data_IF_017498228624
#
_entry.id   IF_017498228624
#
_cell.length_a   1.000
_cell.length_b   1.000
_cell.length_c   1.000
_cell.angle_alpha   90.00
_cell.angle_beta   90.00
_cell.angle_gamma   90.00
#
_symmetry.space_group_name_H-M   'P 1'
#
loop_
_entity.id
_entity.type
_entity.pdbx_description
1 polymer ?
#
# COMPACT_ATOMS: atom_id res chain seq x y z
N UNK A 1 21.20 12.66 15.98
CA UNK A 1 20.21 11.54 15.61
C UNK A 1 20.78 10.08 15.59
N UNK A 2 21.49 9.89 14.17
CA UNK A 2 22.25 8.91 13.57
C UNK A 2 23.01 8.27 13.97
N UNK A 3 23.55 8.34 15.08
CA UNK A 3 24.34 8.02 15.94
C UNK A 3 23.83 6.92 17.30
N UNK A 4 22.69 7.38 17.57
CA UNK A 4 21.64 6.29 18.83
C UNK A 4 21.44 5.54 17.50
N UNK A 5 21.03 5.34 16.44
CA UNK A 5 20.39 4.36 15.38
C UNK A 5 21.50 2.99 15.11
N UNK A 6 22.70 3.61 14.83
CA UNK A 6 23.78 2.63 14.74
C UNK A 6 24.61 2.20 16.19
N UNK A 7 24.58 2.66 16.87
CA UNK A 7 25.26 2.47 18.16
C UNK A 7 24.86 1.01 18.82
N UNK A 8 23.54 0.32 18.37
CA UNK A 8 23.44 -1.15 18.72
C UNK A 8 23.92 -1.69 18.31
N UNK A 9 24.68 -2.06 16.90
CA UNK A 9 25.24 -2.35 15.57
C UNK A 9 26.62 -2.27 16.05
N UNK A 10 26.96 -1.58 16.44
CA UNK A 10 28.62 -2.01 16.53
C UNK A 10 28.90 -2.66 17.76
N UNK A 11 30.06 -3.65 17.07
CA UNK A 11 30.39 -4.62 18.14
C UNK A 11 29.80 -5.49 18.40
N UNK A 12 28.39 -5.73 17.22
CA UNK A 12 27.40 -7.38 17.50
C UNK A 12 27.94 -7.81 16.12
N UNK A 13 28.25 -9.21 16.42
CA UNK A 13 27.96 -10.06 14.87
C UNK A 13 27.09 -9.97 13.47
N UNK A 14 28.14 -9.40 12.49
CA UNK A 14 28.22 -9.47 11.44
C UNK A 14 26.12 -10.42 11.15
N UNK A 15 25.51 -9.14 10.30
CA UNK A 15 24.03 -10.08 9.78
C UNK A 15 24.00 -9.22 8.54
N UNK A 16 23.35 -9.68 7.56
CA UNK A 16 22.66 -8.84 6.33
C UNK A 16 21.20 -8.39 7.13
N UNK A 17 20.63 -8.98 8.05
CA UNK A 17 19.22 -8.69 8.11
C UNK A 17 19.87 -7.54 8.88
N UNK A 18 20.50 -7.15 10.05
CA UNK A 18 20.80 -5.90 10.93
C UNK A 18 21.21 -4.99 10.13
N UNK A 19 22.21 -5.09 9.23
CA UNK A 19 22.31 -4.14 8.02
C UNK A 19 21.23 -3.77 7.25
N UNK A 20 20.23 -4.60 6.93
CA UNK A 20 19.03 -3.99 6.31
C UNK A 20 17.83 -3.26 7.10
N UNK A 21 17.71 -3.87 8.12
CA UNK A 21 17.02 -2.95 9.15
C UNK A 21 17.53 -1.75 9.47
N UNK A 22 19.32 -1.35 9.48
CA UNK A 22 19.56 -0.22 9.55
C UNK A 22 19.50 0.67 8.63
N UNK A 23 19.40 0.22 7.56
CA UNK A 23 18.77 0.65 6.17
C UNK A 23 17.59 2.00 6.73
N UNK A 24 16.46 0.74 6.44
CA UNK A 24 15.15 0.78 7.15
C UNK A 24 14.97 2.18 7.64
N UNK A 25 15.51 2.05 9.37
CA UNK A 25 15.60 3.28 10.22
C UNK A 25 16.10 4.25 9.58
N UNK A 26 17.31 4.59 8.71
CA UNK A 26 17.80 5.59 7.96
C UNK A 26 16.80 6.12 7.12
N UNK A 27 15.91 5.15 6.18
CA UNK A 27 15.08 5.83 5.37
C UNK A 27 13.88 6.80 5.92
N UNK A 28 13.34 6.04 7.54
CA UNK A 28 12.61 6.41 7.77
C UNK A 28 12.75 7.42 8.70
N UNK A 29 13.79 8.15 9.40
CA UNK A 29 14.82 9.32 9.40
C UNK A 29 14.71 10.35 8.51
N UNK A 30 15.26 10.00 7.05
CA UNK A 30 15.17 10.57 6.36
C UNK A 30 13.71 10.98 5.98
N UNK A 31 12.89 9.88 5.72
CA UNK A 31 11.70 10.43 5.52
C UNK A 31 10.93 11.65 7.14
N UNK A 32 11.09 11.39 8.24
CA UNK A 32 10.53 12.19 9.32
C UNK A 32 11.41 13.75 9.00
N UNK A 33 12.46 13.92 8.67
CA UNK A 33 13.37 14.78 8.42
C UNK A 33 12.71 15.69 7.13
N UNK A 34 11.75 15.54 6.13
CA UNK A 34 11.78 15.95 4.89
C UNK A 34 12.70 16.05 4.29
N UNK A 35 13.94 15.14 4.03
CA UNK A 35 15.14 15.24 3.92
C UNK A 35 14.46 14.48 2.06
N UNK A 36 14.05 15.46 1.13
CA UNK A 36 13.87 14.62 0.29
C UNK A 36 14.58 14.02 -1.05
N UNK A 37 16.11 14.26 -1.01
CA UNK A 37 16.98 13.83 -2.07
C UNK A 37 18.57 13.38 -1.43
N UNK A 38 18.19 12.90 -0.42
CA UNK A 38 19.25 11.94 0.35
C UNK A 38 19.36 10.56 -0.26
N UNK A 39 20.55 10.11 -0.92
CA UNK A 39 20.82 8.94 -1.68
C UNK A 39 21.91 8.62 -0.78
N UNK A 40 21.92 6.86 -0.12
CA UNK A 40 22.47 6.45 0.45
C UNK A 40 23.23 4.82 -0.18
N UNK A 41 24.79 4.78 0.02
CA UNK A 41 25.10 3.79 -0.51
C UNK A 41 25.95 2.52 0.96
N UNK A 42 26.18 1.64 0.58
CA UNK A 42 26.51 0.72 1.50
C UNK A 42 27.89 0.27 0.94
N UNK A 43 28.61 0.28 1.71
CA UNK A 43 29.93 -0.77 1.22
C UNK A 43 30.12 -1.62 2.52
N UNK A 44 30.46 -2.60 2.40
CA UNK A 44 31.10 -3.74 3.38
C UNK A 44 32.84 -3.97 2.91
N UNK A 45 33.08 -3.70 3.81
CA UNK A 45 34.84 -3.66 3.75
C UNK A 45 35.09 -4.87 5.00
N UNK A 46 35.51 -6.09 4.18
CA UNK A 46 35.96 -7.38 4.86
C UNK A 46 37.31 -7.21 5.21
N UNK A 47 37.56 -6.97 6.78
CA UNK A 47 38.94 -7.43 7.32
C UNK A 47 39.05 -8.92 7.80
N UNK A 48 40.10 -9.07 8.36
CA UNK A 48 40.96 -10.41 9.11
C UNK A 48 39.94 -10.98 10.05
N UNK A 49 39.26 -10.25 10.64
CA UNK A 49 38.47 -10.13 12.00
C UNK A 49 37.28 -9.47 12.28
N UNK A 50 36.71 -8.56 11.28
CA UNK A 50 35.64 -7.48 11.17
C UNK A 50 35.06 -7.44 9.89
N UNK A 51 34.02 -7.02 9.94
CA UNK A 51 32.98 -6.48 9.26
C UNK A 51 33.38 -4.94 9.33
N UNK A 52 33.85 -4.06 8.40
CA UNK A 52 33.39 -2.42 8.43
C UNK A 52 32.30 -2.20 7.38
N UNK A 53 31.26 -1.73 7.92
CA UNK A 53 30.05 -0.95 7.04
C UNK A 53 30.36 0.14 6.91
N UNK A 54 30.08 1.08 6.49
CA UNK A 54 30.77 2.41 6.06
C UNK A 54 29.64 2.52 5.28
N UNK A 55 28.22 3.46 5.92
CA UNK A 55 27.25 4.00 5.32
C UNK A 55 27.76 5.64 4.52
N UNK A 56 27.37 5.85 3.33
CA UNK A 56 27.73 7.36 2.36
C UNK A 56 26.32 7.39 2.33
N UNK A 57 26.26 8.83 2.96
CA UNK A 57 24.88 9.67 2.99
C UNK A 57 25.35 11.18 2.34
N UNK A 58 24.82 11.13 1.04
CA UNK A 58 24.92 12.37 0.62
C UNK A 58 23.51 12.98 -0.02
N UNK A 59 23.63 14.34 -0.85
CA UNK A 59 22.31 14.92 -1.11
C UNK A 59 22.90 14.89 -3.09
N UNK A 60 21.41 14.04 -3.65
CA UNK A 60 21.42 13.59 -4.57
C UNK A 60 21.06 14.67 -5.46
N UNK A 61 20.65 14.68 -6.74
CA UNK A 61 20.57 15.42 -7.75
C UNK A 61 18.61 15.60 -7.59
N UNK A 62 18.24 16.18 -7.63
CA UNK A 62 16.47 16.74 -7.70
C UNK A 62 16.03 15.96 -8.72
N UNK A 63 15.50 14.69 -8.26
CA UNK A 63 14.82 13.90 -9.63
C UNK A 63 12.92 14.03 -9.49
N UNK A 64 12.45 14.65 -10.41
CA UNK A 64 10.88 15.01 -10.51
C UNK A 64 10.31 13.59 -11.16
N UNK A 65 9.43 13.45 -10.99
CA UNK A 65 8.15 12.40 -11.80
C UNK A 65 7.50 13.31 -12.86
N UNK A 66 8.54 12.76 -13.87
CA UNK A 66 7.66 13.56 -15.42
C UNK A 66 6.21 12.83 -15.65
N UNK A 67 6.14 11.76 -15.68
CA UNK A 67 4.69 10.78 -16.05
C UNK A 67 4.80 9.55 -15.22
N UNK A 68 3.15 9.40 -14.85
CA UNK A 68 2.70 8.10 -14.29
C UNK A 68 1.56 7.65 -14.92
N UNK A 69 2.23 6.36 -15.66
CA UNK A 69 1.20 5.89 -16.81
C UNK A 69 0.65 4.47 -15.73
N UNK A 70 -0.42 4.02 -15.81
CA UNK A 70 -1.38 3.11 -15.44
C UNK A 70 -1.91 2.00 -16.65
N UNK A 71 -1.22 0.69 -16.02
CA UNK A 71 -1.87 -0.09 -17.13
C UNK A 71 -2.42 -1.59 -16.57
N UNK A 72 -3.28 -2.08 -17.21
CA UNK A 72 -4.09 -2.96 -16.89
C UNK A 72 -4.92 -2.99 -16.39
N UNK A 73 -5.58 -1.82 -15.70
CA UNK A 73 -6.87 -1.67 -15.28
C UNK A 73 -8.28 -1.26 -16.30
N UNK A 74 -8.46 -2.74 -16.52
CA UNK A 74 -9.35 -2.62 -17.83
C UNK A 74 -10.77 -2.68 -17.07
N UNK A 75 -11.26 -2.89 -15.98
CA UNK A 75 -12.69 -2.42 -15.05
C UNK A 75 -12.45 -1.09 -13.94
N UNK A 76 -11.53 -1.12 -13.99
CA UNK A 76 -10.86 -0.41 -12.38
C UNK A 76 -10.80 1.04 -12.80
N UNK A 77 -11.40 2.01 -12.35
CA UNK A 77 -11.02 3.35 -12.83
C UNK A 77 -9.64 3.66 -12.57
N UNK A 78 -8.78 4.26 -13.45
CA UNK A 78 -7.96 4.97 -13.11
C UNK A 78 -7.69 6.10 -11.83
N UNK A 79 -8.46 6.59 -11.42
CA UNK A 79 -8.45 7.44 -10.80
C UNK A 79 -8.87 6.66 -9.14
N UNK A 80 -9.16 5.28 -8.88
CA UNK A 80 -9.38 4.84 -7.83
C UNK A 80 -7.85 4.45 -7.44
N UNK A 81 -6.73 4.01 -8.26
CA UNK A 81 -5.68 3.58 -8.43
C UNK A 81 -4.69 4.77 -8.42
N UNK A 82 -4.85 6.22 -8.76
CA UNK A 82 -4.35 7.69 -8.38
C UNK A 82 -4.50 8.15 -7.14
N UNK A 83 -5.73 7.90 -6.54
CA UNK A 83 -5.79 8.12 -5.33
C UNK A 83 -5.19 7.61 -4.28
N UNK A 84 -4.57 6.50 -4.66
CA UNK A 84 -3.29 5.77 -3.49
C UNK A 84 -1.97 6.26 -3.49
N UNK A 85 -1.92 7.07 -4.63
CA UNK A 85 -0.24 7.85 -4.57
C UNK A 85 -0.47 8.89 -3.47
N UNK A 86 1.21 8.61 -3.05
CA UNK A 86 1.35 9.57 -2.34
C UNK A 86 2.76 10.45 -2.94
N UNK A 87 2.48 10.30 -4.65
CA UNK A 87 3.23 11.81 -5.24
C UNK A 87 2.59 11.67 -6.83
N UNK A 88 2.89 12.98 -7.29
CA UNK A 88 1.88 13.33 -8.79
C UNK A 88 3.18 13.70 -9.78
N UNK A 89 2.44 13.99 -10.90
CA UNK A 89 3.31 14.32 -11.94
C UNK A 89 3.67 15.49 -11.34
N UNK A 90 5.14 15.83 -11.49
CA UNK A 90 6.22 17.15 -10.74
C UNK A 90 6.26 17.25 -9.67
N UNK A 91 6.27 16.08 -8.94
CA UNK A 91 6.83 15.97 -7.34
C UNK A 91 8.01 15.52 -7.65
N UNK A 92 8.75 15.62 -6.16
CA UNK A 92 9.97 15.23 -5.89
C UNK A 92 9.52 13.52 -6.06
N UNK A 93 10.45 12.74 -6.49
CA UNK A 93 10.89 10.89 -7.25
C UNK A 93 11.26 10.85 -5.74
N UNK A 94 10.54 10.08 -5.00
CA UNK A 94 11.30 9.30 -3.91
C UNK A 94 10.87 7.67 -4.15
N UNK A 95 11.98 7.10 -3.86
CA UNK A 95 11.35 5.42 -3.54
C UNK A 95 10.41 5.01 -2.60
N UNK A 96 10.72 5.85 -1.71
CA UNK A 96 9.83 5.93 -0.09
C UNK A 96 8.24 5.77 -0.46
N UNK A 97 7.97 7.13 -1.22
CA UNK A 97 6.65 7.70 -1.26
C UNK A 97 6.05 6.73 -2.68
N UNK A 98 6.89 6.25 -3.78
CA UNK A 98 6.34 5.13 -4.38
C UNK A 98 6.30 3.67 -3.85
N UNK A 99 7.08 3.26 -2.97
CA UNK A 99 7.07 1.63 -2.35
C UNK A 99 5.31 1.98 -1.78
N UNK A 100 5.56 2.92 -0.63
CA UNK A 100 4.39 3.29 -0.37
C UNK A 100 3.04 3.76 -0.72
N UNK A 101 2.69 3.91 -1.93
CA UNK A 101 1.92 4.50 -2.86
C UNK A 101 1.29 2.91 -3.55
N UNK A 102 2.26 1.74 -3.94
CA UNK A 102 2.12 0.36 -4.25
C UNK A 102 1.25 -0.20 -3.01
N UNK A 103 2.01 -0.31 -2.00
CA UNK A 103 1.50 -1.22 -0.49
C UNK A 103 0.12 -0.29 0.14
N UNK A 104 -0.16 0.60 -0.75
CA UNK A 104 -1.30 1.13 -0.19
C UNK A 104 -2.71 0.57 -1.29
N UNK A 105 -2.22 0.58 -3.27
CA UNK A 105 -3.21 -0.15 -3.79
C UNK A 105 -3.08 -1.73 -3.76
N UNK A 106 -1.94 -2.03 -3.47
CA UNK A 106 -2.06 -3.58 -2.55
C UNK A 106 -3.05 -3.89 -1.73
N UNK A 107 -3.22 -3.23 -0.71
CA UNK A 107 -3.72 -2.99 0.04
C UNK A 107 -5.13 -2.86 0.12
N UNK A 108 -5.75 -2.36 -1.17
CA UNK A 108 -6.78 -2.25 -1.78
C UNK A 108 -7.93 -4.03 -2.23
N UNK A 109 -6.59 -4.67 -1.77
CA UNK A 109 -6.97 -5.90 -2.26
C UNK A 109 -8.48 -6.55 -3.05
N UNK A 110 -8.59 -5.42 -4.92
CA UNK A 110 -9.00 -5.77 -5.45
C UNK A 110 -8.15 -6.00 -6.96
N UNK A 111 -6.55 -6.11 -6.51
CA UNK A 111 -6.08 -6.35 -7.58
C UNK A 111 -5.16 -7.51 -7.33
N UNK A 112 -5.06 -9.08 -8.16
CA UNK A 112 -4.73 -9.97 -8.08
C UNK A 112 -3.05 -9.54 -7.62
N UNK A 113 -2.36 -8.72 -8.80
CA UNK A 113 -0.80 -8.20 -9.10
C UNK A 113 -0.67 -6.66 -8.91
N UNK A 114 0.52 -6.13 -8.74
CA UNK A 114 0.58 -4.79 -8.62
C UNK A 114 2.18 -4.99 -8.87
N UNK A 115 2.73 -4.18 -9.32
CA UNK A 115 4.61 -4.26 -9.90
C UNK A 115 4.25 -2.51 -10.21
N UNK A 116 5.67 -2.10 -10.12
CA UNK A 116 6.30 -0.89 -10.70
C UNK A 116 6.85 -0.77 -11.34
N UNK A 117 7.92 -0.04 -12.47
CA UNK A 117 8.60 0.20 -13.10
C UNK A 117 9.33 1.88 -13.49
N UNK A 118 10.36 1.79 -13.19
CA UNK A 118 10.74 3.30 -13.07
C UNK A 118 11.82 3.65 -13.71
N UNK A 119 11.79 4.19 -15.37
CA UNK A 119 12.69 4.77 -16.04
C UNK A 119 13.16 5.82 -16.03
N UNK A 120 14.21 6.16 -16.78
CA UNK A 120 14.25 7.80 -16.73
C UNK A 120 13.56 8.68 -17.79
N UNK A 121 13.24 9.65 -17.58
CA UNK A 121 12.65 10.76 -18.19
C UNK A 121 13.39 11.53 -19.81
N UNK A 122 12.27 12.46 -20.10
CA UNK A 122 12.91 12.87 -21.23
C UNK A 122 13.97 13.52 -21.10
N UNK A 123 14.46 14.26 -19.91
CA UNK A 123 15.48 14.88 -18.96
C UNK A 123 16.53 13.75 -17.80
N UNK A 124 17.64 14.22 -17.75
CA UNK A 124 18.85 13.40 -16.68
C UNK A 124 17.58 13.48 -15.11
N UNK A 125 17.34 14.63 -14.98
CA UNK A 125 16.23 14.77 -13.84
C UNK A 125 14.47 14.48 -13.55
N UNK A 126 14.27 14.08 -14.68
CA UNK A 126 12.73 13.49 -14.90
C UNK A 126 12.74 11.98 -14.29
N UNK A 127 12.01 10.96 -13.84
CA UNK A 127 11.47 9.81 -14.15
C UNK A 127 10.06 9.47 -14.51
N UNK A 128 9.93 8.24 -15.26
CA UNK A 128 8.26 7.85 -15.62
C UNK A 128 8.15 6.41 -14.74
N UNK A 129 7.21 6.76 -14.01
CA UNK A 129 6.86 5.77 -13.60
C UNK A 129 5.85 4.77 -14.12
N UNK A 130 5.77 3.55 -14.53
CA UNK A 130 4.77 2.74 -14.67
C UNK A 130 4.35 1.70 -13.76
N UNK A 131 3.06 1.72 -13.73
CA UNK A 131 2.00 0.95 -12.51
C UNK A 131 1.24 0.06 -13.47
N UNK A 132 1.67 -1.14 -13.25
CA UNK A 132 1.14 -2.29 -14.16
C UNK A 132 0.29 -3.02 -12.81
N UNK A 133 -1.21 -3.38 -13.27
CA UNK A 133 -1.84 -3.94 -12.37
C UNK A 133 -2.51 -4.87 -12.81
N UNK A 134 -3.19 -6.30 -12.40
CA UNK A 134 -3.70 -7.31 -12.86
C UNK A 134 -4.95 -7.04 -11.84
N UNK A 135 -5.88 -7.20 -12.68
CA UNK A 135 -7.75 -7.17 -12.09
C UNK A 135 -7.55 -8.90 -11.67
N UNK A 136 -8.37 -9.06 -10.59
CA UNK A 136 -9.30 -10.32 -10.06
C UNK A 136 -10.53 -10.09 -9.61
N UNK A 137 -11.22 -11.35 -10.18
CA UNK A 137 -12.63 -11.22 -8.98
C UNK A 137 -12.86 -10.40 -7.97
N UNK A 138 -13.69 -9.71 -7.58
CA UNK A 138 -13.61 -8.77 -6.34
C UNK A 138 -14.78 -9.23 -5.48
N UNK A 139 -16.18 -9.83 -6.38
CA UNK A 139 -17.24 -9.98 -6.05
C UNK A 139 -16.99 -11.79 -4.85
N UNK A 140 -17.58 -11.91 -3.57
CA UNK A 140 -17.57 -13.05 -2.80
C UNK A 140 -18.92 -12.96 -2.69
N UNK A 141 -18.85 -14.42 -1.77
CA UNK A 141 -20.44 -14.73 -1.77
C UNK A 141 -19.97 -15.81 -0.83
N UNK A 142 -20.73 -15.73 0.45
CA UNK A 142 -21.00 -16.36 1.84
C UNK A 142 -21.86 -16.79 2.03
N UNK A 143 -22.37 -18.08 2.35
CA UNK A 143 -23.29 -18.83 3.04
C UNK A 143 -22.75 -19.54 4.49
N UNK A 144 -23.76 -19.43 5.04
CA UNK A 144 -23.38 -20.63 6.86
C UNK A 144 -24.67 -20.94 7.24
N UNK A 145 -24.63 -21.81 8.04
CA UNK A 145 -25.80 -22.10 9.04
C UNK A 145 -25.24 -22.62 9.79
N UNK A 146 -25.97 -22.49 11.16
CA UNK A 146 -26.09 -22.62 12.43
C UNK A 146 -26.92 -23.51 13.48
N UNK A 147 -26.55 -23.88 14.33
CA UNK A 147 -27.67 -24.01 15.44
C UNK A 147 -27.41 -23.69 17.08
N UNK A 148 -28.17 -23.07 17.51
CA UNK A 148 -28.26 -22.22 18.87
C UNK A 148 -29.14 -22.83 19.81
N UNK A 149 -28.97 -22.27 20.95
CA UNK A 149 -30.42 -22.58 22.06
C UNK A 149 -31.84 -21.67 21.86
N UNK A 150 -31.64 -20.80 20.74
CA UNK A 150 -32.78 -20.19 20.31
C UNK A 150 -33.25 -20.85 18.94
N UNK A 151 -32.42 -21.64 18.59
CA UNK A 151 -33.31 -22.95 17.66
C UNK A 151 -31.94 -22.98 15.92
N UNK A 152 -32.50 -22.97 14.71
CA UNK A 152 -31.40 -22.52 13.53
C UNK A 152 -31.54 -21.04 12.91
N UNK A 153 -30.35 -21.27 12.27
CA UNK A 153 -29.81 -19.86 11.56
C UNK A 153 -29.05 -20.19 10.30
N UNK A 154 -29.45 -19.40 9.16
CA UNK A 154 -29.05 -19.55 8.04
C UNK A 154 -28.51 -17.69 7.68
N UNK A 155 -27.08 -17.54 7.37
CA UNK A 155 -26.83 -16.48 6.71
C UNK A 155 -26.20 -16.56 5.44
N UNK A 156 -26.68 -15.57 4.80
CA UNK A 156 -26.12 -15.32 3.45
C UNK A 156 -25.78 -14.01 3.01
N UNK A 157 -24.52 -13.98 2.14
CA UNK A 157 -23.50 -12.33 2.00
C UNK A 157 -23.19 -13.01 0.94
N UNK A 158 -23.43 -11.37 0.44
CA UNK A 158 -22.75 -11.48 -1.02
C UNK A 158 -21.64 -10.16 -1.14
N UNK A 159 -20.92 -9.89 -1.26
CA UNK A 159 -20.22 -8.68 -1.11
C UNK A 159 -19.58 -8.43 -2.83
N UNK A 160 -19.34 -7.10 -3.16
CA UNK A 160 -18.60 -6.24 -4.19
C UNK A 160 -17.18 -5.38 -3.93
N UNK A 161 -15.96 -5.74 -3.98
CA UNK A 161 -15.13 -4.86 -3.56
C UNK A 161 -14.79 -3.70 -4.48
N UNK A 162 -15.43 -3.66 -5.75
CA UNK A 162 -14.75 -3.04 -6.85
C UNK A 162 -16.21 -2.40 -7.27
N UNK A 163 -16.84 -1.86 -7.24
CA UNK A 163 -18.43 -1.76 -7.43
C UNK A 163 -18.65 -0.91 -8.63
N UNK A 164 -18.94 -1.60 -9.85
CA UNK A 164 -18.55 -0.79 -10.92
C UNK A 164 -17.32 0.03 -11.47
N UNK A 165 -16.19 -0.39 -10.77
CA UNK A 165 -14.80 -0.17 -11.37
C UNK A 165 -14.37 0.64 -10.34
N UNK A 166 -15.18 1.87 -9.73
CA UNK A 166 -15.20 3.05 -8.70
C UNK A 166 -14.35 2.65 -7.33
N UNK A 167 -13.69 1.42 -6.77
CA UNK A 167 -13.24 1.04 -5.68
C UNK A 167 -14.17 1.02 -4.45
N UNK A 168 -15.32 1.42 -4.56
CA UNK A 168 -16.33 1.32 -3.79
C UNK A 168 -16.77 -0.15 -3.30
N UNK A 169 -17.31 -0.59 -2.14
CA UNK A 169 -17.71 -1.49 -1.91
C UNK A 169 -19.18 -2.02 -1.03
N UNK A 170 -19.73 -2.63 -2.02
CA UNK A 170 -21.39 -2.99 -1.39
C UNK A 170 -21.66 -4.12 -0.61
N UNK A 171 -22.01 -4.41 -0.22
CA UNK A 171 -22.50 -5.78 0.86
C UNK A 171 -23.87 -5.62 0.73
N UNK A 172 -24.79 -6.98 0.86
CA UNK A 172 -26.03 -7.65 0.96
C UNK A 172 -25.43 -8.46 2.00
N UNK A 173 -26.53 -8.37 3.33
CA UNK A 173 -26.04 -9.54 4.45
C UNK A 173 -27.67 -9.94 4.81
N UNK A 174 -27.66 -11.39 4.99
CA UNK A 174 -29.41 -11.75 4.97
C UNK A 174 -29.21 -12.75 5.90
N UNK A 175 -29.55 -12.62 7.25
CA UNK A 175 -29.38 -13.54 8.49
C UNK A 175 -31.20 -13.89 8.82
N UNK A 176 -31.64 -15.01 8.58
CA UNK A 176 -32.52 -15.75 8.83
C UNK A 176 -32.60 -16.55 9.88
N UNK A 177 -33.44 -16.43 11.06
CA UNK A 177 -33.37 -17.82 12.12
C UNK A 177 -35.25 -17.77 12.21
N UNK A 178 -35.29 -18.82 12.72
CA UNK A 178 -36.67 -18.90 13.50
C UNK A 178 -37.64 -18.04 13.91
N UNK A 179 -37.05 -16.77 14.76
CA UNK A 179 -37.38 -15.77 15.03
C UNK A 179 -37.44 -13.99 14.65
N UNK A 180 -36.43 -14.47 13.51
CA UNK A 180 -36.49 -13.03 12.99
C UNK A 180 -35.65 -13.03 11.66
N UNK A 181 -36.28 -12.34 10.82
CA UNK A 181 -35.79 -12.05 8.96
C UNK A 181 -34.94 -10.22 9.34
N UNK A 182 -33.40 -11.23 9.16
CA UNK A 182 -32.88 -9.11 8.67
C UNK A 182 -32.23 -9.02 7.53
N UNK A 183 -32.14 -8.13 7.16
CA UNK A 183 -31.32 -7.77 5.68
C UNK A 183 -30.85 -6.49 5.89
N UNK A 184 -29.66 -6.67 5.77
CA UNK A 184 -28.72 -5.24 5.51
C UNK A 184 -28.01 -5.03 4.09
N UNK A 185 -27.87 -4.08 3.86
CA UNK A 185 -27.80 -3.20 2.66
C UNK A 185 -26.02 -2.70 3.38
N UNK A 186 -25.26 -2.72 2.81
CA UNK A 186 -24.15 -1.69 3.17
C UNK A 186 -23.11 -1.26 1.76
N UNK A 187 -23.08 0.09 1.72
CA UNK A 187 -22.22 0.60 1.04
C UNK A 187 -20.97 1.86 1.54
N UNK A 188 -20.16 1.40 1.00
CA UNK A 188 -18.63 2.26 1.62
C UNK A 188 -17.63 2.72 0.14
N UNK A 189 -17.64 3.44 0.68
CA UNK A 189 -16.49 4.60 0.11
C UNK A 189 -15.46 4.55 0.83
N UNK A 190 -14.07 3.94 0.20
CA UNK A 190 -13.05 4.27 1.31
C UNK A 190 -12.21 5.12 1.05
N UNK A 191 -12.54 6.08 0.48
CA UNK A 191 -11.07 7.09 -0.32
C UNK A 191 -12.68 8.20 -0.92
N UNK A 192 -13.74 8.65 0.12
CA UNK A 192 -14.11 9.39 0.33
C UNK A 192 -14.34 11.27 0.05
N UNK A 193 -12.66 11.37 0.77
CA UNK A 193 -11.88 12.76 0.07
C UNK A 193 -10.60 12.17 0.07
N UNK A 194 -9.74 13.62 -0.31
CA UNK A 194 -8.29 13.02 0.17
C UNK A 194 -7.33 13.58 0.91
N UNK A 195 -8.29 13.82 2.57
CA UNK A 195 -7.76 13.02 3.52
C UNK A 195 -7.51 11.77 3.78
N UNK A 196 -7.99 10.75 2.96
CA UNK A 196 -8.47 9.17 3.67
C UNK A 196 -9.53 9.11 4.28
N UNK A 197 -10.73 10.09 4.34
CA UNK A 197 -11.72 9.41 5.14
C UNK A 197 -12.49 8.43 4.20
N UNK A 198 -13.00 7.29 5.10
CA UNK A 198 -14.34 6.86 4.85
C UNK A 198 -15.88 6.94 4.76
N UNK A 199 -16.56 6.53 3.71
CA UNK A 199 -17.93 7.27 4.02
C UNK A 199 -18.71 5.74 3.72
N UNK A 200 -19.61 5.53 5.12
CA UNK A 200 -20.21 4.83 4.84
C UNK A 200 -21.81 4.44 5.32
N UNK A 201 -22.67 3.76 4.34
CA UNK A 201 -23.83 3.88 4.49
C UNK A 201 -24.52 2.50 4.54
N UNK A 202 -25.47 2.37 6.07
CA UNK A 202 -26.22 0.97 5.77
C UNK A 202 -27.28 1.14 5.91
N UNK A 203 -28.50 0.28 5.45
CA UNK A 203 -29.83 0.93 5.40
C UNK A 203 -30.10 -1.78 5.88
N UNK A 204 -31.27 -1.35 7.30
CA UNK A 204 -31.40 -2.80 7.79
C UNK A 204 -32.62 -2.89 7.74
N UNK A 205 -33.22 -3.96 7.95
CA UNK A 205 -34.25 -4.46 8.23
C UNK A 205 -34.36 -5.75 9.00
N UNK A 206 -35.32 -5.72 10.17
CA UNK A 206 -35.56 -6.74 11.29
C UNK A 206 -37.08 -7.56 11.28
#
# INVERSE_FOLDING_TARGET
PLEKTYSEFVGSYYSPFKVKKLLENIDELIARNNLQFVEHNVEEIIEDSSIIIKFNIFEGEKKLVERINILGNNVTNESVIRGELLLDEGDPFTKLSLDKSISKIKARNIFGKVSQKVSEGSENNLKIIDINVEEKPTGEISAGAGVGTNGGSIAFIVKENNWLGQGNKVSFDLDASEESLKGTINYTNPNYDFLGNSLNYSLGSV
#
